data_IF_358215599738
#
_entry.id   IF_358215599738
#
_cell.length_a   1.000
_cell.length_b   1.000
_cell.length_c   1.000
_cell.angle_alpha   90.00
_cell.angle_beta   90.00
_cell.angle_gamma   90.00
#
_symmetry.space_group_name_H-M   'P 1'
#
loop_
_entity.id
_entity.type
_entity.pdbx_description
1 polymer ?
#
# COMPACT_ATOMS: atom_id res chain seq x y z
N UNK A 1 9.29 -10.36 -35.12
CA UNK A 1 8.06 -10.71 -34.86
C UNK A 1 7.50 -9.95 -36.31
N UNK A 2 6.30 -10.22 -36.98
CA UNK A 2 6.08 -9.46 -38.62
C UNK A 2 5.43 -8.42 -38.24
N UNK A 3 5.54 -7.02 -38.91
CA UNK A 3 4.53 -5.67 -38.74
C UNK A 3 2.76 -6.95 -38.88
N UNK A 4 2.63 -7.96 -39.63
CA UNK A 4 1.53 -7.96 -40.44
C UNK A 4 0.58 -8.52 -39.35
N UNK A 5 1.44 -9.04 -38.07
CA UNK A 5 0.78 -9.97 -37.05
C UNK A 5 -0.25 -8.65 -36.21
N UNK A 6 0.58 -7.77 -35.77
CA UNK A 6 0.05 -6.37 -35.22
C UNK A 6 -1.44 -5.45 -35.51
N UNK A 7 -2.05 -5.92 -37.11
CA UNK A 7 -2.49 -5.44 -37.90
C UNK A 7 -4.22 -6.51 -37.25
N UNK A 8 -3.49 -8.07 -37.54
CA UNK A 8 -4.82 -9.09 -36.91
C UNK A 8 -4.94 -8.60 -35.41
N UNK A 9 -4.60 -7.84 -34.30
CA UNK A 9 -4.89 -7.96 -33.04
C UNK A 9 -5.84 -6.79 -32.62
N UNK A 10 -5.48 -5.89 -33.92
CA UNK A 10 -6.65 -4.94 -33.56
C UNK A 10 -8.04 -5.08 -33.39
N UNK A 11 -8.90 -6.28 -33.60
CA UNK A 11 -9.68 -6.92 -34.23
C UNK A 11 -10.06 -7.61 -31.98
N UNK A 12 -8.85 -7.66 -31.84
CA UNK A 12 -8.85 -8.11 -30.48
C UNK A 12 -9.05 -7.28 -28.96
N UNK A 13 -8.62 -6.23 -29.78
CA UNK A 13 -8.33 -4.84 -28.77
C UNK A 13 -9.21 -4.80 -27.17
N UNK A 14 -10.40 -5.10 -27.34
CA UNK A 14 -11.30 -5.15 -26.09
C UNK A 14 -10.62 -5.87 -24.86
N UNK A 15 -9.75 -7.17 -25.28
CA UNK A 15 -9.20 -8.04 -24.58
C UNK A 15 -8.16 -7.32 -23.72
N UNK A 16 -7.47 -6.47 -24.22
CA UNK A 16 -6.36 -6.03 -23.96
C UNK A 16 -6.23 -5.21 -22.59
N UNK A 17 -6.91 -6.17 -21.66
CA UNK A 17 -6.89 -5.50 -20.27
C UNK A 17 -5.71 -5.70 -19.18
N UNK A 18 -5.52 -6.69 -18.22
CA UNK A 18 -4.34 -6.85 -17.83
C UNK A 18 -3.44 -8.13 -18.71
N UNK A 19 -2.35 -8.08 -18.52
CA UNK A 19 -0.77 -9.00 -19.14
C UNK A 19 -1.73 -10.53 -18.80
N UNK A 20 -2.22 -10.50 -17.87
CA UNK A 20 -2.56 -12.18 -17.52
C UNK A 20 -3.87 -12.61 -18.25
N UNK A 21 -4.66 -11.64 -18.41
CA UNK A 21 -6.32 -11.89 -18.98
C UNK A 21 -5.56 -11.97 -19.98
N UNK A 22 -4.73 -11.11 -20.86
CA UNK A 22 -4.45 -11.17 -22.23
C UNK A 22 -4.04 -12.44 -22.64
N UNK A 23 -3.01 -12.70 -21.60
CA UNK A 23 -1.92 -13.98 -21.79
C UNK A 23 -3.31 -15.41 -22.14
N UNK A 24 -4.23 -15.55 -21.28
CA UNK A 24 -5.48 -16.47 -21.39
C UNK A 24 -5.95 -16.28 -22.70
N UNK A 25 -6.58 -15.42 -22.99
CA UNK A 25 -7.15 -14.89 -23.91
C UNK A 25 -6.34 -15.19 -25.39
N UNK A 26 -5.05 -15.03 -25.18
CA UNK A 26 -4.36 -15.42 -26.71
C UNK A 26 -4.38 -16.37 -26.21
N UNK A 27 -3.79 -17.28 -25.37
CA UNK A 27 -3.40 -18.60 -25.19
C UNK A 27 -4.59 -19.53 -26.10
N UNK A 28 -5.78 -19.16 -26.12
CA UNK A 28 -6.96 -19.95 -26.55
C UNK A 28 -7.36 -19.87 -28.32
N UNK A 29 -6.46 -18.33 -28.10
CA UNK A 29 -6.80 -17.98 -29.69
C UNK A 29 -5.57 -18.37 -30.84
N UNK A 30 -4.72 -18.67 -29.83
CA UNK A 30 -3.06 -18.93 -30.35
C UNK A 30 -2.46 -17.31 -30.98
N UNK A 31 -2.76 -16.58 -30.29
CA UNK A 31 -2.12 -14.87 -30.43
C UNK A 31 -0.95 -14.91 -29.38
N UNK A 32 0.06 -14.15 -29.92
CA UNK A 32 1.14 -13.53 -29.03
C UNK A 32 0.72 -13.58 -27.82
N UNK A 33 1.98 -14.22 -26.52
CA UNK A 33 1.95 -13.86 -25.75
C UNK A 33 1.98 -12.15 -25.28
N UNK A 34 1.84 -11.65 -23.99
CA UNK A 34 2.12 -10.57 -23.50
C UNK A 34 3.61 -10.11 -23.54
N UNK A 35 4.11 -11.18 -23.67
CA UNK A 35 5.92 -10.93 -23.07
C UNK A 35 6.06 -10.74 -24.86
N UNK A 36 5.73 -11.42 -25.68
CA UNK A 36 6.17 -11.27 -26.97
C UNK A 36 5.75 -9.97 -27.31
N UNK A 37 4.87 -9.50 -27.38
CA UNK A 37 4.16 -7.82 -27.45
C UNK A 37 5.21 -7.24 -27.22
N UNK A 38 5.21 -7.20 -25.47
CA UNK A 38 6.55 -6.43 -24.81
C UNK A 38 7.52 -6.35 -25.28
N UNK A 39 8.68 -7.80 -25.96
CA UNK A 39 9.62 -7.43 -26.30
C UNK A 39 9.95 -6.83 -27.90
N UNK A 40 8.37 -6.95 -28.54
CA UNK A 40 8.56 -6.00 -29.53
C UNK A 40 8.46 -4.54 -30.07
N UNK A 41 7.43 -4.52 -28.97
CA UNK A 41 7.12 -3.37 -28.73
C UNK A 41 7.28 -1.90 -27.88
N UNK A 42 7.78 -2.65 -26.56
CA UNK A 42 8.85 -2.34 -25.48
C UNK A 42 8.37 -2.43 -23.73
N UNK A 43 6.93 -1.78 -24.18
CA UNK A 43 6.03 -2.18 -22.69
C UNK A 43 4.49 -2.46 -23.13
N UNK A 44 4.04 -2.93 -22.49
CA UNK A 44 2.25 -3.05 -21.81
C UNK A 44 1.77 -2.01 -22.65
N UNK A 45 1.78 -1.10 -22.30
CA UNK A 45 1.05 0.52 -22.01
C UNK A 45 1.31 0.54 -23.86
N UNK A 46 2.59 0.69 -23.90
CA UNK A 46 3.05 0.87 -25.98
C UNK A 46 2.22 0.25 -26.58
N UNK A 47 1.75 -0.85 -26.01
CA UNK A 47 1.20 -2.24 -27.24
C UNK A 47 -0.09 -1.78 -27.13
N UNK A 48 -1.19 -1.35 -25.99
CA UNK A 48 -2.16 -0.56 -26.09
C UNK A 48 -2.11 0.59 -26.68
N UNK A 49 -1.71 1.50 -26.42
CA UNK A 49 -1.65 2.66 -27.34
C UNK A 49 -1.62 2.22 -28.75
N UNK A 50 -0.21 1.01 -29.21
CA UNK A 50 0.07 0.82 -30.58
C UNK A 50 -1.22 -0.21 -31.15
N UNK A 51 -2.32 -0.54 -30.63
CA UNK A 51 -3.26 -1.27 -30.68
C UNK A 51 -4.34 -0.15 -30.95
N UNK A 52 -4.51 1.13 -30.23
CA UNK A 52 -5.24 2.19 -30.65
C UNK A 52 -6.61 2.11 -28.79
N UNK A 53 -5.73 1.03 -28.12
CA UNK A 53 -6.54 1.43 -27.03
C UNK A 53 -6.38 2.39 -26.33
N UNK A 54 -7.05 3.43 -25.82
CA UNK A 54 -6.47 4.46 -25.47
C UNK A 54 -6.46 4.47 -24.08
N UNK A 55 -4.87 4.79 -23.47
CA UNK A 55 -4.09 4.48 -22.09
C UNK A 55 -4.74 5.88 -21.81
N UNK A 56 -5.15 7.02 -22.45
CA UNK A 56 -4.75 8.33 -21.54
C UNK A 56 -6.03 8.37 -20.66
N UNK A 57 -5.21 8.48 -19.23
CA UNK A 57 -6.33 8.65 -17.98
C UNK A 57 -6.77 9.71 -17.86
N UNK A 58 -7.71 10.06 -17.68
CA UNK A 58 -7.89 11.38 -17.47
C UNK A 58 -7.29 12.41 -16.23
N UNK A 59 -6.57 13.13 -17.22
CA UNK A 59 -6.15 14.14 -16.47
C UNK A 59 -6.51 15.54 -15.65
N UNK A 60 -6.60 15.36 -14.51
CA UNK A 60 -7.57 16.37 -13.93
C UNK A 60 -6.46 17.78 -13.34
N UNK A 61 -6.56 18.79 -13.27
CA UNK A 61 -5.83 20.21 -13.43
C UNK A 61 -6.20 20.50 -11.96
N UNK A 62 -6.84 20.21 -11.11
CA UNK A 62 -7.33 21.24 -10.12
C UNK A 62 -7.77 20.38 -8.88
N UNK A 63 -7.70 20.60 -7.50
CA UNK A 63 -7.87 19.80 -6.50
C UNK A 63 -9.67 19.77 -6.26
N UNK A 64 -10.07 20.86 -7.06
CA UNK A 64 -11.67 20.61 -6.87
C UNK A 64 -12.24 19.83 -7.54
N UNK A 65 -12.26 19.30 -9.04
CA UNK A 65 -12.26 18.46 -10.01
C UNK A 65 -12.02 17.10 -9.71
N UNK A 66 -10.89 16.85 -8.67
CA UNK A 66 -10.71 15.68 -8.33
C UNK A 66 -11.63 15.44 -7.22
N UNK A 67 -11.84 16.58 -6.25
CA UNK A 67 -12.58 16.03 -5.11
C UNK A 67 -14.06 15.42 -5.64
N UNK A 68 -14.79 16.02 -6.25
CA UNK A 68 -16.11 15.79 -7.20
C UNK A 68 -15.90 14.76 -7.55
N UNK A 69 -14.54 14.13 -8.26
CA UNK A 69 -14.70 12.80 -9.22
C UNK A 69 -14.41 12.08 -8.19
N UNK A 70 -13.61 12.22 -6.79
CA UNK A 70 -13.29 11.47 -5.95
C UNK A 70 -14.88 10.92 -4.83
N UNK A 71 -15.86 11.74 -4.80
CA UNK A 71 -16.93 12.18 -4.18
C UNK A 71 -18.06 11.06 -4.93
N UNK A 72 -18.00 10.99 -6.44
CA UNK A 72 -18.66 9.98 -7.06
C UNK A 72 -18.41 8.49 -7.24
N UNK A 73 -17.09 8.57 -7.03
CA UNK A 73 -16.59 6.99 -6.78
C UNK A 73 -16.36 6.70 -5.53
N UNK A 74 -16.68 7.26 -4.29
CA UNK A 74 -16.31 7.16 -2.84
C UNK A 74 -16.25 5.58 -2.27
N UNK A 75 -17.69 5.06 -3.04
CA UNK A 75 -17.79 3.70 -2.91
C UNK A 75 -16.41 2.33 -2.94
N UNK A 76 -15.59 2.82 -4.12
CA UNK A 76 -14.39 2.52 -4.39
C UNK A 76 -13.13 2.71 -3.74
N UNK A 77 -13.40 4.10 -2.82
CA UNK A 77 -12.17 4.60 -2.09
C UNK A 77 -11.56 4.10 -1.41
N UNK A 78 -11.52 3.05 -1.40
CA UNK A 78 -10.62 1.93 -0.26
C UNK A 78 -9.52 2.05 0.63
N UNK A 79 -8.51 1.04 0.01
CA UNK A 79 -7.12 1.11 -0.11
C UNK A 79 -6.29 1.88 -1.48
N UNK A 80 -4.88 1.89 -1.65
CA UNK A 80 -4.80 2.70 -2.82
C UNK A 80 -4.78 1.34 -3.98
N UNK A 81 -4.05 0.33 -3.52
CA UNK A 81 -4.40 -0.75 -4.61
C UNK A 81 -6.13 -1.61 -5.09
N UNK A 82 -6.77 -1.73 -4.40
CA UNK A 82 -8.17 -1.77 -4.69
C UNK A 82 -8.93 -0.83 -5.85
N UNK A 83 -8.20 0.31 -5.19
CA UNK A 83 -8.70 2.18 -6.34
C UNK A 83 -7.45 1.73 -7.50
N UNK A 84 -6.64 1.23 -7.46
CA UNK A 84 -5.32 2.15 -8.85
C UNK A 84 -6.31 0.20 -9.92
N UNK A 85 -6.99 -1.11 -8.92
CA UNK A 85 -7.42 -2.14 -10.36
C UNK A 85 -9.20 -0.94 -10.70
N UNK A 86 -9.41 -0.15 -9.59
CA UNK A 86 -10.96 0.61 -10.31
C UNK A 86 -10.46 1.46 -11.23
N UNK A 87 -9.63 2.12 -10.71
CA UNK A 87 -8.87 3.35 -11.75
C UNK A 87 -8.49 3.21 -13.28
N UNK A 88 -8.35 1.93 -13.02
CA UNK A 88 -7.39 1.29 -14.55
C UNK A 88 -8.80 1.00 -15.28
N UNK A 89 -9.76 0.26 -15.15
CA UNK A 89 -10.90 -0.01 -15.51
C UNK A 89 -12.12 1.54 -16.19
N UNK A 90 -11.93 2.12 -15.40
CA UNK A 90 -12.82 3.24 -15.13
C UNK A 90 -11.58 4.58 -15.76
N UNK A 91 -10.94 4.75 -16.42
CA UNK A 91 -9.92 5.43 -16.98
C UNK A 91 -9.24 6.51 -15.80
N UNK A 92 -9.74 5.95 -14.20
CA UNK A 92 -9.60 7.20 -13.52
C UNK A 92 -7.85 7.84 -12.87
N UNK A 93 -7.66 8.94 -12.46
CA UNK A 93 -6.32 8.94 -12.01
C UNK A 93 -6.06 8.06 -10.91
N UNK A 94 -4.96 7.53 -10.79
CA UNK A 94 -4.26 7.01 -9.85
C UNK A 94 -3.79 7.33 -8.65
N UNK A 95 -3.78 6.19 -7.70
CA UNK A 95 -3.42 6.43 -6.37
C UNK A 95 -2.17 7.92 -5.92
N UNK A 96 -1.29 7.56 -7.07
CA UNK A 96 -0.23 8.34 -6.72
C UNK A 96 -0.67 9.37 -7.40
N UNK A 97 -0.97 10.21 -8.68
CA UNK A 97 -1.65 11.13 -8.77
C UNK A 97 -2.76 12.12 -8.26
N UNK A 98 -3.52 11.15 -7.30
CA UNK A 98 -4.39 11.75 -6.43
C UNK A 98 -3.31 12.38 -4.85
N UNK A 99 -2.62 11.69 -4.56
CA UNK A 99 -1.06 11.33 -3.60
C UNK A 99 -1.20 12.73 -3.78
N UNK A 100 -0.54 13.22 -5.42
CA UNK A 100 0.23 14.25 -5.55
C UNK A 100 -0.79 15.65 -5.22
N UNK A 101 -2.16 15.69 -5.76
CA UNK A 101 -2.91 16.61 -5.22
C UNK A 101 -3.29 17.10 -3.67
N UNK A 102 -3.32 16.03 -3.15
CA UNK A 102 -4.11 15.95 -1.62
C UNK A 102 -2.61 15.45 -0.66
N UNK A 103 -1.79 15.17 -0.87
CA UNK A 103 -0.25 15.38 -0.38
C UNK A 103 -0.63 13.66 0.69
N UNK A 104 -1.32 13.38 0.66
CA UNK A 104 -1.68 12.05 0.89
C UNK A 104 -3.19 11.27 1.01
N UNK A 105 -2.76 9.71 0.80
CA UNK A 105 -4.20 9.07 0.91
C UNK A 105 -5.40 9.47 1.94
N UNK A 106 -4.71 9.46 2.87
CA UNK A 106 -5.51 9.76 4.11
C UNK A 106 -5.80 11.11 4.14
N UNK A 107 -5.79 12.11 3.61
CA UNK A 107 -5.94 13.52 3.45
C UNK A 107 -6.97 13.61 2.21
N UNK A 108 -6.64 12.54 1.23
CA UNK A 108 -7.66 12.43 0.21
C UNK A 108 -8.91 11.83 0.80
N UNK A 109 -9.11 10.62 1.48
CA UNK A 109 -9.75 10.18 2.11
C UNK A 109 -10.78 11.13 3.27
N UNK A 110 -10.16 11.91 3.86
CA UNK A 110 -10.65 12.85 5.12
C UNK A 110 -11.22 14.00 4.30
N UNK A 111 -10.81 14.18 2.91
CA UNK A 111 -11.69 15.57 2.11
C UNK A 111 -13.25 15.01 1.61
N UNK A 112 -12.74 13.92 1.05
CA UNK A 112 -14.29 13.38 0.45
C UNK A 112 -14.99 12.33 1.92
N UNK A 113 -14.51 12.92 2.98
CA UNK A 113 -15.42 12.24 4.07
C UNK A 113 -15.63 10.68 4.54
N UNK A 114 -14.41 9.59 3.46
CA UNK A 114 -14.11 8.68 3.92
C UNK A 114 -14.13 8.30 5.32
N UNK A 115 -14.52 7.81 6.05
CA UNK A 115 -14.24 7.50 7.17
C UNK A 115 -12.76 6.17 7.54
N UNK A 116 -11.96 6.49 7.96
CA UNK A 116 -10.68 6.17 8.17
C UNK A 116 -10.78 5.35 8.99
N UNK A 117 -10.44 4.25 9.58
CA UNK A 117 -10.67 3.51 10.19
C UNK A 117 -8.66 3.77 11.05
N UNK A 118 -8.82 3.97 12.26
CA UNK A 118 -7.61 4.89 13.20
C UNK A 118 -6.55 4.05 12.95
N UNK A 119 -5.54 3.97 12.14
CA UNK A 119 -4.22 3.19 12.22
C UNK A 119 -3.85 3.33 13.22
N UNK A 120 -3.55 2.56 14.18
CA UNK A 120 -2.86 1.99 14.99
C UNK A 120 -1.39 2.39 14.85
N UNK A 121 -1.69 3.53 15.19
CA UNK A 121 -0.26 4.47 15.52
C UNK A 121 0.84 3.29 16.37
N UNK A 122 1.89 3.12 16.51
CA UNK A 122 2.47 2.61 17.46
C UNK A 122 3.12 3.84 18.58
N UNK A 123 2.60 3.80 19.94
CA UNK A 123 3.16 4.50 21.07
C UNK A 123 4.39 4.62 20.31
N UNK A 124 4.70 5.83 20.09
CA UNK A 124 6.31 6.37 20.17
C UNK A 124 6.87 5.90 21.51
N UNK A 125 7.48 5.17 21.59
CA UNK A 125 8.85 5.48 23.13
C UNK A 125 9.81 5.70 23.00
N UNK A 126 10.22 6.84 23.95
CA UNK A 126 11.49 7.31 24.04
C UNK A 126 12.15 6.61 25.08
N UNK A 127 13.38 6.93 25.07
CA UNK A 127 14.28 6.28 26.22
C UNK A 127 13.70 6.40 27.83
N UNK A 128 13.37 7.88 28.12
CA UNK A 128 13.04 8.50 29.42
C UNK A 128 11.57 7.58 29.69
N UNK A 129 10.56 7.53 28.75
CA UNK A 129 9.28 6.83 28.90
C UNK A 129 9.49 5.65 29.50
N UNK A 130 10.36 4.50 28.40
CA UNK A 130 10.56 2.98 29.11
C UNK A 130 11.06 3.02 30.36
N UNK A 131 12.33 4.04 30.25
CA UNK A 131 12.66 3.91 32.16
C UNK A 131 11.76 4.29 32.97
N UNK A 132 10.84 5.17 32.88
CA UNK A 132 9.52 5.51 33.87
C UNK A 132 8.81 3.84 33.72
N UNK A 133 8.57 3.49 32.37
CA UNK A 133 7.54 2.04 32.63
C UNK A 133 8.01 1.19 33.52
N UNK A 134 9.25 0.93 33.34
CA UNK A 134 10.03 -0.14 34.19
C UNK A 134 10.33 0.48 35.74
N UNK A 135 10.43 1.50 35.89
CA UNK A 135 10.50 1.95 37.80
C UNK A 135 8.88 1.37 38.17
N UNK A 136 7.51 1.77 37.34
CA UNK A 136 6.52 1.37 37.88
C UNK A 136 6.24 -0.27 37.68
N UNK A 137 7.37 -0.47 37.68
CA UNK A 137 7.09 -2.59 37.18
C UNK A 137 8.23 -2.98 37.47
N UNK A 138 9.08 -2.95 38.73
CA UNK A 138 10.11 -3.05 39.41
C UNK A 138 10.60 -5.17 39.54
N UNK A 139 9.45 -5.78 39.51
CA UNK A 139 9.27 -6.86 39.41
C UNK A 139 8.72 -7.78 38.59
N UNK A 140 8.61 -7.01 37.50
CA UNK A 140 8.18 -7.98 36.28
C UNK A 140 8.73 -8.62 35.26
N UNK A 141 9.97 -8.77 35.14
CA UNK A 141 11.08 -9.26 34.42
C UNK A 141 12.04 -10.70 35.14
N UNK A 142 11.28 -11.78 34.79
CA UNK A 142 12.57 -13.02 34.76
C UNK A 142 12.94 -13.47 33.80
N UNK A 143 12.47 -13.26 33.13
CA UNK A 143 12.68 -13.91 31.25
C UNK A 143 11.80 -13.38 30.11
N UNK A 144 12.78 -12.90 29.20
CA UNK A 144 11.79 -12.75 27.98
C UNK A 144 10.58 -13.17 27.63
N UNK A 145 10.11 -14.39 27.73
CA UNK A 145 8.77 -14.69 27.53
C UNK A 145 7.85 -14.48 28.44
N UNK A 146 7.71 -14.46 29.70
CA UNK A 146 7.50 -13.97 30.77
C UNK A 146 6.92 -12.72 30.70
N UNK A 147 8.22 -11.21 30.58
CA UNK A 147 7.65 -10.14 30.22
C UNK A 147 6.84 -10.14 29.03
N UNK A 148 6.82 -10.45 28.13
CA UNK A 148 5.74 -10.21 26.86
C UNK A 148 4.78 -10.77 27.08
N UNK A 149 4.50 -12.24 27.51
CA UNK A 149 3.12 -12.04 28.59
C UNK A 149 2.80 -10.94 28.90
N UNK A 150 3.49 -10.45 30.05
CA UNK A 150 3.05 -9.63 30.91
C UNK A 150 2.52 -8.29 30.76
N UNK A 151 3.53 -7.84 29.47
CA UNK A 151 3.52 -6.79 28.37
C UNK A 151 2.16 -6.79 27.88
N UNK A 152 1.57 -7.73 27.15
CA UNK A 152 0.41 -8.10 26.83
C UNK A 152 -0.70 -7.75 27.58
N UNK A 153 -1.01 -8.49 28.96
CA UNK A 153 -1.66 -7.98 29.82
C UNK A 153 -1.83 -6.48 30.19
N UNK A 154 -0.76 -6.07 30.15
CA UNK A 154 -0.60 -5.16 30.88
C UNK A 154 -0.59 -3.31 29.83
N UNK A 155 -0.88 -3.98 28.35
CA UNK A 155 -0.57 -3.11 27.13
C UNK A 155 0.77 -2.42 27.29
N UNK A 156 1.91 -2.73 27.62
CA UNK A 156 3.12 -1.92 27.70
C UNK A 156 4.15 -2.88 26.43
N UNK A 157 5.35 -1.69 26.43
CA UNK A 157 5.92 -2.35 25.39
C UNK A 157 6.86 -3.51 25.24
N UNK A 158 6.49 -4.60 24.56
CA UNK A 158 7.27 -5.64 24.25
C UNK A 158 9.16 -5.54 24.63
N UNK A 159 9.63 -6.85 25.01
CA UNK A 159 10.92 -6.55 24.96
C UNK A 159 11.78 -6.37 23.81
N UNK A 160 11.39 -7.00 22.60
CA UNK A 160 11.87 -6.26 21.74
C UNK A 160 11.88 -4.63 21.42
N UNK A 161 10.62 -4.17 21.36
CA UNK A 161 10.79 -2.49 21.73
C UNK A 161 11.48 -2.05 22.44
N UNK A 162 11.11 -2.55 24.02
CA UNK A 162 12.46 -2.21 25.34
C UNK A 162 13.83 -1.93 24.65
N UNK A 163 14.96 -3.32 24.13
CA UNK A 163 16.04 -3.11 23.57
C UNK A 163 16.16 -1.95 22.23
N UNK A 164 15.40 -1.76 21.27
CA UNK A 164 15.53 -0.39 20.75
C UNK A 164 16.31 0.76 21.48
N UNK A 165 16.09 1.27 22.61
CA UNK A 165 16.02 2.06 23.50
C UNK A 165 16.98 2.05 24.86
N UNK A 166 17.20 0.48 25.10
CA UNK A 166 17.72 0.05 26.21
C UNK A 166 18.79 -0.70 25.71
N UNK A 167 19.74 -1.00 26.75
CA UNK A 167 20.84 -1.78 26.44
C UNK A 167 20.55 -3.13 27.48
N UNK A 168 20.79 -4.31 27.74
CA UNK A 168 20.34 -4.92 28.51
C UNK A 168 20.46 -5.13 29.86
N UNK A 169 21.37 -3.97 30.42
CA UNK A 169 22.60 -3.58 31.49
C UNK A 169 21.26 -2.69 32.15
N UNK A 170 21.34 -1.61 31.41
CA UNK A 170 20.14 -0.50 31.85
C UNK A 170 18.59 -1.12 32.07
N UNK A 171 18.08 -1.97 31.08
CA UNK A 171 17.13 -2.62 31.75
C UNK A 171 17.25 -3.61 32.71
N UNK A 172 18.35 -4.14 33.19
CA UNK A 172 18.17 -5.03 34.67
C UNK A 172 18.79 -4.30 35.66
N UNK A 173 18.93 -3.14 35.12
CA UNK A 173 18.89 -1.89 36.64
C UNK A 173 17.80 -1.65 37.02
N UNK A 174 16.73 -1.29 35.64
CA UNK A 174 15.72 -1.15 35.99
C UNK A 174 14.45 -1.60 36.47
N UNK A 175 15.00 -3.17 36.74
CA UNK A 175 13.97 -4.51 36.75
C UNK A 175 14.20 -5.42 37.76
N UNK A 176 15.86 -4.79 38.63
CA UNK A 176 15.99 -6.00 40.23
C UNK A 176 16.43 -5.16 41.02
N UNK A 177 15.15 -5.02 41.87
CA UNK A 177 15.84 -4.30 43.32
C UNK A 177 17.18 -4.37 43.29
N UNK A 178 17.40 -2.72 43.44
CA UNK A 178 18.32 -2.77 44.57
C UNK A 178 18.51 -3.28 45.78
N UNK A 179 19.30 -4.72 46.43
CA UNK A 179 19.29 -4.81 47.29
C UNK A 179 20.43 -3.88 47.84
N UNK A 180 20.00 -2.79 48.84
CA UNK A 180 21.04 -1.80 49.97
C UNK A 180 21.38 -3.11 50.88
#
# INVERSE_FOLDING_TARGET
MDLKYLHNLKHHKDMLTSRSDWDRYAKKYGLPSSYQLIKSIGSWRKVKEHLGVNTRRRVIANKSEMTELLCKHKDHFTTTLMWDEYAEKEELPSSRTIINHFGSWKQAQETIGVRTTPRHIPKSYNKEGIIELLKNHPNSYVNQLQWNEYAKLNSLPSYKTIRKHLTFNEFIKHTKKSHN
#
